data_IF_657032025703
#
_entry.id   IF_657032025703
#
_cell.length_a   1.000
_cell.length_b   1.000
_cell.length_c   1.000
_cell.angle_alpha   90.00
_cell.angle_beta   90.00
_cell.angle_gamma   90.00
#
_symmetry.space_group_name_H-M   'P 1'
#
loop_
_entity.id
_entity.type
_entity.pdbx_description
1 polymer ?
#
# COMPACT_ATOMS: atom_id res chain seq x y z
N UNK A 1 -11.04 20.40 -0.33
CA UNK A 1 -11.23 18.42 -0.01
C UNK A 1 -10.04 18.12 -1.46
N UNK A 2 -8.96 17.59 -1.00
CA UNK A 2 -8.32 16.83 -1.85
C UNK A 2 -9.18 15.76 -2.85
N UNK A 3 -9.69 15.75 -3.95
CA UNK A 3 -10.35 14.85 -4.73
C UNK A 3 -9.40 13.43 -5.44
N UNK A 4 -10.43 12.71 -4.97
CA UNK A 4 -9.76 11.26 -5.95
C UNK A 4 -8.50 10.98 -7.37
N UNK A 5 -9.18 12.42 -7.83
CA UNK A 5 -8.54 12.80 -9.44
C UNK A 5 -7.09 13.53 -8.91
N UNK A 6 -6.91 14.67 -8.24
CA UNK A 6 -5.89 15.24 -7.87
C UNK A 6 -4.70 14.55 -7.16
N UNK A 7 -5.35 12.92 -6.33
CA UNK A 7 -4.58 12.09 -5.55
C UNK A 7 -4.23 11.60 -6.36
N UNK A 8 -4.53 11.19 -7.19
CA UNK A 8 -4.33 9.87 -8.76
C UNK A 8 -3.64 10.91 -9.76
N UNK A 9 -3.16 11.78 -10.25
CA UNK A 9 -2.79 12.66 -10.57
C UNK A 9 -1.02 13.30 -9.43
N UNK A 10 -1.41 13.33 -8.23
CA UNK A 10 0.01 13.17 -7.09
C UNK A 10 0.75 11.86 -7.22
N UNK A 11 -0.22 10.75 -7.20
CA UNK A 11 0.55 9.27 -7.57
C UNK A 11 0.89 8.98 -8.51
N UNK A 12 0.53 9.29 -9.74
CA UNK A 12 1.28 9.30 -10.79
C UNK A 12 2.60 10.08 -11.41
N UNK A 13 2.60 11.22 -10.90
CA UNK A 13 4.00 12.00 -10.53
C UNK A 13 4.48 12.05 -9.50
N UNK A 14 4.69 11.37 -8.74
CA UNK A 14 5.54 10.82 -8.12
C UNK A 14 6.08 9.44 -8.35
N UNK A 15 5.49 8.79 -8.90
CA UNK A 15 5.56 7.09 -9.74
C UNK A 15 6.59 7.38 -10.96
N UNK A 16 6.20 8.88 -11.72
CA UNK A 16 6.97 8.69 -13.11
C UNK A 16 8.62 9.47 -13.16
N UNK A 17 8.03 10.23 -11.46
CA UNK A 17 9.25 10.81 -11.34
C UNK A 17 10.78 10.04 -10.94
N UNK A 18 9.99 9.05 -9.98
CA UNK A 18 11.02 7.44 -9.82
C UNK A 18 11.39 6.58 -10.85
N UNK A 19 10.30 6.29 -11.72
CA UNK A 19 10.67 4.79 -12.42
C UNK A 19 11.42 6.21 -14.18
N UNK A 20 11.48 6.95 -13.85
CA UNK A 20 11.47 8.26 -15.34
C UNK A 20 10.71 7.69 -16.66
N UNK A 21 9.14 7.58 -16.43
CA UNK A 21 8.16 7.46 -17.15
C UNK A 21 7.06 8.80 -17.40
N UNK A 22 6.34 8.56 -18.47
CA UNK A 22 4.82 9.54 -18.02
C UNK A 22 4.07 9.33 -16.99
N UNK A 23 3.51 10.22 -16.22
CA UNK A 23 2.57 10.03 -15.80
C UNK A 23 0.96 9.84 -16.69
N UNK A 24 1.21 10.07 -17.57
CA UNK A 24 -0.16 9.61 -18.57
C UNK A 24 -0.80 8.67 -19.05
N UNK A 25 1.19 7.50 -19.00
CA UNK A 25 0.93 5.95 -19.24
C UNK A 25 0.13 5.55 -18.24
N UNK A 26 0.47 5.67 -17.21
CA UNK A 26 0.13 5.32 -15.55
C UNK A 26 -1.19 5.85 -15.64
N UNK A 27 -1.88 4.56 -15.73
CA UNK A 27 -3.87 4.69 -15.68
C UNK A 27 -4.02 3.80 -14.55
N UNK A 28 -5.02 4.23 -13.65
CA UNK A 28 -6.14 3.14 -12.38
C UNK A 28 -5.38 1.90 -12.51
N UNK A 29 -5.71 1.50 -13.77
CA UNK A 29 -6.00 -0.17 -13.62
C UNK A 29 -4.22 -0.74 -14.04
N UNK A 30 -3.43 -0.10 -14.12
CA UNK A 30 -2.20 -0.13 -14.52
C UNK A 30 -1.23 -0.21 -12.98
N UNK A 31 -0.41 -1.70 -13.39
CA UNK A 31 -0.13 -2.65 -11.96
C UNK A 31 1.16 -2.41 -11.81
N UNK A 32 1.65 -1.30 -11.07
CA UNK A 32 3.05 -0.55 -10.86
C UNK A 32 4.01 -2.14 -10.77
N UNK A 33 3.73 -2.76 -9.80
CA UNK A 33 4.72 -3.71 -9.95
C UNK A 33 4.96 -4.90 -10.64
N UNK A 34 3.86 -5.20 -11.58
CA UNK A 34 3.36 -6.08 -12.77
C UNK A 34 3.90 -5.72 -14.36
N UNK A 35 3.55 -4.31 -14.57
CA UNK A 35 3.60 -3.92 -15.91
C UNK A 35 4.90 -2.69 -15.66
N UNK A 36 5.70 -2.60 -14.67
CA UNK A 36 6.36 -1.23 -14.78
C UNK A 36 7.68 -2.04 -14.04
N UNK A 37 7.26 -2.74 -13.30
CA UNK A 37 8.64 -3.76 -12.27
C UNK A 37 8.92 -2.51 -11.38
N UNK A 38 8.03 -2.36 -10.61
CA UNK A 38 8.71 -1.26 -8.92
C UNK A 38 9.36 -2.48 -8.19
N UNK A 39 10.68 -2.13 -7.80
CA UNK A 39 11.44 -2.62 -6.66
C UNK A 39 10.71 -2.23 -5.62
N UNK A 40 11.04 -2.86 -4.61
CA UNK A 40 11.03 -2.34 -3.07
C UNK A 40 11.27 -1.21 -2.69
N UNK A 41 12.56 -1.07 -3.18
CA UNK A 41 13.27 0.20 -3.28
C UNK A 41 12.37 1.70 -3.77
N UNK A 42 12.03 1.66 -4.79
CA UNK A 42 11.48 2.90 -5.65
C UNK A 42 10.29 2.41 -4.81
N UNK A 43 9.10 1.53 -4.31
CA UNK A 43 8.58 1.49 -3.90
C UNK A 43 8.43 1.99 -2.38
N UNK A 44 9.32 2.09 -1.64
CA UNK A 44 9.99 2.97 -0.57
C UNK A 44 10.38 4.57 -0.56
N UNK A 45 10.69 4.77 -1.51
CA UNK A 45 10.73 6.35 -2.12
C UNK A 45 9.76 7.19 -2.69
N UNK A 46 8.81 6.12 -3.21
CA UNK A 46 7.38 6.29 -3.63
C UNK A 46 6.70 6.78 -2.69
N UNK A 47 6.29 5.54 -1.41
CA UNK A 47 5.51 6.10 -0.25
C UNK A 47 6.17 7.35 0.25
N UNK A 48 7.44 7.18 0.81
CA UNK A 48 8.10 8.35 1.31
C UNK A 48 8.28 9.71 1.04
N UNK A 49 7.86 9.93 -0.69
CA UNK A 49 7.50 10.81 -0.99
C UNK A 49 5.83 11.31 -0.71
N UNK A 50 5.36 10.35 -1.27
CA UNK A 50 3.79 10.40 -1.15
C UNK A 50 3.17 11.11 0.24
N UNK A 51 3.82 10.55 1.31
CA UNK A 51 4.02 10.93 2.56
C UNK A 51 4.03 11.88 2.84
N UNK A 52 5.23 12.66 2.55
CA UNK A 52 5.58 14.39 2.90
C UNK A 52 4.63 15.01 1.71
N UNK A 53 3.97 14.71 0.66
CA UNK A 53 3.31 15.51 0.17
C UNK A 53 1.47 15.52 0.24
N UNK A 54 1.25 14.62 1.27
CA UNK A 54 -0.11 14.65 1.01
C UNK A 54 -0.21 14.76 2.95
N UNK A 55 0.59 14.48 3.66
CA UNK A 55 1.04 14.80 5.48
C UNK A 55 0.31 13.68 5.78
N UNK A 56 0.48 12.35 5.14
CA UNK A 56 0.16 11.16 5.61
C UNK A 56 0.89 9.98 6.20
N UNK A 57 0.51 9.43 7.17
CA UNK A 57 1.28 7.63 6.96
C UNK A 57 0.85 6.91 6.67
N UNK A 58 1.84 6.15 5.37
CA UNK A 58 1.74 5.14 4.53
C UNK A 58 2.77 3.92 4.57
N UNK A 59 2.10 3.05 4.98
CA UNK A 59 3.12 1.40 4.96
C UNK A 59 3.65 1.62 3.37
N UNK A 60 4.85 1.24 3.58
CA UNK A 60 5.42 0.78 1.73
C UNK A 60 4.56 -0.92 1.69
N UNK A 61 3.94 -1.96 2.63
CA UNK A 61 3.77 -2.65 2.69
C UNK A 61 1.78 -2.78 2.01
N UNK A 62 1.90 -1.27 2.62
CA UNK A 62 0.18 -0.92 1.61
C UNK A 62 0.15 -0.53 0.07
N UNK A 63 1.41 -0.47 -0.13
CA UNK A 63 1.43 0.16 -1.32
C UNK A 63 2.14 -1.49 -2.29
N UNK A 64 2.72 -1.99 -1.73
CA UNK A 64 2.72 -3.30 -2.12
C UNK A 64 1.40 -4.23 -2.12
N UNK A 65 0.62 -4.30 -1.34
CA UNK A 65 -0.29 -4.85 -1.50
C UNK A 65 -1.03 -3.93 -2.45
N UNK A 66 -1.13 -2.64 -3.02
CA UNK A 66 -2.00 -1.95 -3.88
C UNK A 66 -1.56 -2.65 -5.36
N UNK A 67 -2.45 -3.60 -5.83
CA UNK A 67 -2.52 -4.25 -7.13
C UNK A 67 -2.35 -3.22 -7.81
N UNK A 68 -2.68 -2.13 -8.05
CA UNK A 68 -3.08 -0.80 -9.36
C UNK A 68 -3.17 0.37 -8.85
N UNK A 69 -2.37 1.16 -9.67
CA UNK A 69 -2.50 2.79 -9.21
C UNK A 69 -3.83 2.95 -8.40
N UNK A 70 -5.46 2.31 -8.84
CA UNK A 70 -6.44 3.38 -8.39
C UNK A 70 -6.41 2.59 -7.03
N UNK A 71 -6.19 1.35 -6.62
CA UNK A 71 -6.38 0.98 -5.57
C UNK A 71 -5.39 1.42 -4.20
N UNK A 72 -4.36 1.83 -4.72
CA UNK A 72 -3.49 2.70 -4.04
C UNK A 72 -4.04 4.36 -3.81
N UNK A 73 -4.48 4.74 -4.83
CA UNK A 73 -5.11 6.25 -4.56
C UNK A 73 -6.71 6.42 -3.88
N UNK A 74 -7.39 4.60 -3.95
CA UNK A 74 -8.36 4.92 -2.79
C UNK A 74 -7.88 4.74 -2.02
N UNK A 75 -7.01 3.91 -1.34
CA UNK A 75 -6.42 3.74 0.10
C UNK A 75 -6.82 4.87 0.90
N UNK A 76 -5.39 5.86 -0.02
CA UNK A 76 -4.95 7.56 0.05
C UNK A 76 -6.09 8.05 0.29
N UNK A 77 -6.52 8.09 -0.81
CA UNK A 77 -8.24 8.83 -0.51
C UNK A 77 -9.29 8.38 0.80
N UNK A 78 -9.25 6.81 1.38
CA UNK A 78 -9.94 7.10 2.52
C UNK A 78 -9.15 7.55 3.55
N UNK A 79 -7.54 7.55 3.53
CA UNK A 79 -7.17 7.47 4.48
C UNK A 79 -7.12 9.56 5.28
N UNK A 80 -7.23 10.16 3.99
CA UNK A 80 -7.64 11.76 3.79
C UNK A 80 -8.72 11.79 4.81
N UNK A 81 -9.55 11.25 4.46
CA UNK A 81 -11.22 11.42 5.13
C UNK A 81 -11.26 11.00 6.20
N UNK A 82 -10.42 10.01 6.67
CA UNK A 82 -10.80 9.17 7.91
C UNK A 82 -9.04 9.04 8.62
N UNK A 83 -8.41 9.68 8.98
CA UNK A 83 -7.02 9.25 9.31
C UNK A 83 -7.10 7.90 10.05
N UNK A 84 -7.75 7.70 10.97
CA UNK A 84 -8.23 6.94 12.36
C UNK A 84 -8.50 5.51 12.22
N UNK A 85 -8.99 5.37 11.06
CA UNK A 85 -9.10 3.37 10.90
C UNK A 85 -8.10 3.31 9.87
N UNK A 86 -7.44 3.87 9.32
CA UNK A 86 -6.12 3.35 8.51
C UNK A 86 -4.86 2.51 9.07
N UNK A 87 -5.42 1.58 9.97
CA UNK A 87 -4.46 0.18 10.34
C UNK A 87 -5.38 -0.59 10.68
N UNK A 88 -5.21 -1.60 9.46
CA UNK A 88 -5.23 -2.93 9.72
C UNK A 88 -3.66 -3.71 8.91
N UNK A 89 -3.00 -3.16 9.91
CA UNK A 89 -1.80 -3.94 10.28
C UNK A 89 -1.73 -5.23 10.52
N UNK A 90 -2.33 -5.71 9.80
CA UNK A 90 -2.07 -7.74 9.86
C UNK A 90 -2.70 -8.34 11.70
N UNK A 91 -3.89 -8.31 11.15
CA UNK A 91 -4.64 -9.38 12.32
C UNK A 91 -5.12 -10.66 11.87
N UNK A 92 -4.33 -10.68 10.96
CA UNK A 92 -4.75 -12.52 10.08
C UNK A 92 -3.44 -13.52 9.95
N UNK A 93 -3.02 -13.92 11.21
CA UNK A 93 -1.79 -15.04 11.15
C UNK A 93 -2.81 -15.35 12.96
N UNK A 94 -3.68 -15.58 13.33
CA UNK A 94 -4.57 -16.51 14.15
C UNK A 94 -4.63 -17.85 14.04
N UNK A 95 -3.59 -18.65 13.23
CA UNK A 95 -3.29 -19.95 13.18
C UNK A 95 -3.01 -20.48 14.89
N UNK A 96 -4.29 -20.21 15.49
CA UNK A 96 -4.21 -21.27 16.53
C UNK A 96 -3.49 -22.93 16.88
N UNK A 97 -2.26 -22.77 16.60
CA UNK A 97 -2.02 -24.26 16.43
C UNK A 97 -1.86 -24.72 18.13
N UNK A 98 -3.11 -25.03 18.56
CA UNK A 98 -3.11 -25.50 20.20
C UNK A 98 -4.31 -26.24 20.14
N UNK A 99 -3.90 -27.47 20.23
CA UNK A 99 -4.57 -28.96 20.45
C UNK A 99 -3.37 -30.09 20.58
N UNK A 100 -2.74 -30.78 21.17
CA UNK A 100 -2.56 -31.47 22.74
C UNK A 100 -1.55 -31.40 23.71
N UNK A 101 -1.81 -31.10 25.16
CA UNK A 101 -0.70 -31.33 26.00
C UNK A 101 -0.73 -33.04 26.14
N UNK A 102 0.26 -34.02 26.28
CA UNK A 102 0.38 -35.35 27.08
C UNK A 102 -0.13 -35.95 27.62
N UNK A 103 -1.18 -36.66 28.06
CA UNK A 103 -2.22 -36.64 28.89
C UNK A 103 -1.46 -38.71 29.46
N UNK A 104 -1.15 -38.67 30.32
CA UNK A 104 -0.25 -39.79 31.55
C UNK A 104 0.77 -40.90 31.04
N UNK A 105 1.26 -41.26 31.69
CA UNK A 105 1.61 -41.35 32.91
C UNK A 105 1.69 -43.20 33.48
N UNK A 106 3.22 -43.15 34.44
CA UNK A 106 3.80 -44.62 33.81
C UNK A 106 3.13 -45.89 34.65
N UNK A 107 3.20 -46.87 33.79
CA UNK A 107 2.98 -47.78 34.37
C UNK A 107 4.19 -48.87 33.89
#
# INVERSE_FOLDING_TARGET
MLTREELAATVRTVVSDVLGTEPEELRDRTSLADDYGIDSLELMEIGARLERTLRLRIDPDDLISARDVGHAVDLLHARLRDPATAAPGSRTANAVITLAPPSGGPA
#
